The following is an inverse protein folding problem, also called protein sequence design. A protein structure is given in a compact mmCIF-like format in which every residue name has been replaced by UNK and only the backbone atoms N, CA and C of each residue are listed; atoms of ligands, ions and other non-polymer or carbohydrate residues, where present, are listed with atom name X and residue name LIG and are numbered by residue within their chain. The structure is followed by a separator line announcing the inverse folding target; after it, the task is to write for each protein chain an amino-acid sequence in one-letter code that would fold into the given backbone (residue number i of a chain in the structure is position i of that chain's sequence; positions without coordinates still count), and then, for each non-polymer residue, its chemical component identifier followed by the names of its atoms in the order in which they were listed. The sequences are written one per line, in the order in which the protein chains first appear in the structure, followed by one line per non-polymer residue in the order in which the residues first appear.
data_IF_278536648107
#
_entry.id   IF_278536648107
#
_cell.length_a   1.000
_cell.length_b   1.000
_cell.length_c   1.000
_cell.angle_alpha   90.00
_cell.angle_beta   90.00
_cell.angle_gamma   90.00
#
_symmetry.space_group_name_H-M   'P 1'
#
loop_
_entity.id
_entity.type
_entity.pdbx_description
1 polymer ?
#
# COMPACT_ATOMS: atom_id res chain seq x y z
N UNK A 1 18.70 4.48 -5.27
CA UNK A 1 17.76 3.89 -5.72
C UNK A 1 16.79 3.89 -6.52
N UNK A 2 16.79 3.16 -7.58
CA UNK A 2 15.35 3.58 -9.14
C UNK A 2 14.52 2.74 -8.39
N UNK A 3 13.39 3.56 -9.33
CA UNK A 3 12.08 3.43 -9.06
C UNK A 3 11.74 2.10 -8.96
N UNK A 4 12.36 1.02 -10.15
CA UNK A 4 12.28 -0.40 -10.53
C UNK A 4 12.85 -1.03 -9.41
N UNK A 5 13.73 -0.80 -8.42
CA UNK A 5 13.82 -1.38 -7.01
C UNK A 5 12.48 -1.27 -5.65
N UNK A 6 11.96 -0.43 -6.16
CA UNK A 6 10.91 -0.15 -5.41
C UNK A 6 9.48 -1.00 -5.95
N UNK A 7 9.48 -0.74 -7.26
CA UNK A 7 7.97 -1.18 -8.13
C UNK A 7 8.42 -1.76 -9.02
N UNK A 8 7.91 -3.44 -9.09
CA UNK A 8 8.09 -4.00 -10.77
C UNK A 8 7.11 -4.50 -11.00
N UNK A 9 7.19 -4.78 -13.07
CA UNK A 9 5.69 -4.93 -13.40
C UNK A 9 4.81 -5.32 -12.67
N UNK A 10 5.12 -6.72 -12.44
CA UNK A 10 4.81 -7.75 -11.76
C UNK A 10 3.79 -7.37 -10.55
N UNK A 11 4.07 -6.37 -10.33
CA UNK A 11 3.26 -5.51 -9.41
C UNK A 11 2.26 -4.38 -9.42
N UNK A 12 2.34 -3.97 -10.47
CA UNK A 12 1.28 -3.46 -10.96
C UNK A 12 0.13 -4.11 -11.70
N UNK A 13 -0.92 -3.51 -10.85
CA UNK A 13 -2.53 -4.45 -11.28
C UNK A 13 -3.44 -2.69 -11.97
N UNK A 14 -3.59 -3.41 -13.28
CA UNK A 14 -3.88 -2.18 -14.19
C UNK A 14 -5.52 -2.25 -13.90
N UNK A 15 -6.35 -2.84 -13.21
CA UNK A 15 -7.84 -2.99 -13.09
C UNK A 15 -8.27 -3.45 -12.57
N UNK A 16 -7.79 -3.05 -10.65
CA UNK A 16 -8.23 -3.66 -9.14
C UNK A 16 -9.75 -3.76 -9.18
N UNK A 17 -10.23 -4.43 -8.66
CA UNK A 17 -11.72 -4.87 -8.41
C UNK A 17 -11.69 -5.18 -7.09
N UNK A 18 -12.36 -4.87 -6.26
CA UNK A 18 -12.55 -4.95 -4.99
C UNK A 18 -13.94 -4.71 -4.35
N UNK A 19 -14.47 -4.87 -3.01
CA UNK A 19 -15.83 -4.58 -2.18
C UNK A 19 -15.57 -3.59 -1.69
N UNK A 20 -14.66 -2.92 -1.60
CA UNK A 20 -13.78 -1.45 -0.91
C UNK A 20 -12.61 -1.97 -0.43
N UNK A 21 -12.16 -0.68 0.55
CA UNK A 21 -10.75 -0.39 0.58
C UNK A 21 -10.18 -1.47 1.22
N UNK A 22 -10.87 -1.88 2.16
CA UNK A 22 -10.41 -3.14 2.59
C UNK A 22 -10.00 -4.53 1.89
N UNK A 23 -10.84 -4.56 0.84
CA UNK A 23 -10.54 -5.91 0.00
C UNK A 23 -9.64 -5.79 -0.98
N UNK A 24 -9.16 -4.56 -1.31
CA UNK A 24 -8.51 -4.03 -2.49
C UNK A 24 -7.24 -3.79 -1.20
N UNK A 25 -6.78 -3.04 -0.25
CA UNK A 25 -5.62 -3.15 0.18
C UNK A 25 -4.87 -4.70 0.91
N UNK A 26 -5.62 -5.52 0.94
CA UNK A 26 -5.38 -7.29 0.87
C UNK A 26 -4.89 -7.58 -0.26
N UNK A 27 -5.65 -7.35 -1.48
CA UNK A 27 -5.19 -8.04 -3.05
C UNK A 27 -3.78 -7.25 -3.27
N UNK A 28 -3.52 -5.70 -2.61
CA UNK A 28 -2.53 -5.36 -2.91
C UNK A 28 -1.21 -5.42 -2.35
N UNK A 29 -1.73 -6.22 -1.04
CA UNK A 29 -0.71 -6.61 0.09
C UNK A 29 -0.17 -8.48 -0.71
N UNK A 30 -0.79 -9.22 -0.62
CA UNK A 30 -0.82 -10.39 -1.65
C UNK A 30 0.17 -10.06 -2.74
N UNK A 31 -0.25 -9.15 -3.48
CA UNK A 31 0.42 -8.87 -4.93
C UNK A 31 2.29 -8.34 -4.73
N UNK A 32 1.93 -7.28 -3.84
CA UNK A 32 3.61 -6.77 -3.11
C UNK A 32 4.19 -8.20 -2.36
N UNK A 33 3.40 -8.98 -1.76
CA UNK A 33 4.24 -10.82 -1.25
C UNK A 33 4.79 -11.41 -2.58
N UNK A 34 4.82 -11.19 -4.13
CA UNK A 34 5.49 -11.84 -4.89
C UNK A 34 6.77 -11.18 -4.91
N UNK A 35 7.11 -10.03 -3.92
CA UNK A 35 8.46 -9.67 -3.61
C UNK A 35 8.82 -10.42 -2.78
N UNK A 36 10.74 -10.58 -3.09
CA UNK A 36 11.42 -11.42 -2.25
C UNK A 36 12.15 -10.79 -1.22
N UNK A 37 11.44 -9.47 -0.65
CA UNK A 37 11.85 -8.58 0.05
C UNK A 37 10.47 -8.68 1.03
N UNK A 38 9.38 -9.14 0.76
CA UNK A 38 8.30 -9.62 1.44
C UNK A 38 8.80 -10.90 2.75
N UNK A 39 8.54 -10.27 3.74
CA UNK A 39 9.12 -11.75 4.78
C UNK A 39 7.99 -12.62 5.55
N UNK A 40 7.20 -11.34 5.47
CA UNK A 40 6.12 -11.88 6.53
C UNK A 40 4.62 -10.74 5.72
N UNK A 41 3.73 -11.57 4.96
CA UNK A 41 3.10 -10.91 4.66
C UNK A 41 1.35 -10.44 5.54
N UNK A 42 1.41 -11.66 6.71
CA UNK A 42 0.39 -10.99 7.72
C UNK A 42 1.14 -9.73 8.87
N UNK A 43 2.35 -9.95 8.87
CA UNK A 43 3.02 -8.30 9.60
C UNK A 43 2.74 -7.52 8.87
N UNK A 44 2.94 -7.05 7.02
CA UNK A 44 2.76 -6.06 6.48
C UNK A 44 1.13 -5.69 6.17
N UNK A 45 0.11 -6.70 6.10
CA UNK A 45 -1.26 -6.23 6.38
C UNK A 45 -1.60 -5.67 7.76
N UNK A 46 -0.86 -6.17 8.54
CA UNK A 46 -1.63 -5.54 10.20
C UNK A 46 -0.81 -4.06 10.14
N UNK A 47 -0.04 -3.69 9.56
CA UNK A 47 0.64 -2.51 9.59
C UNK A 47 -0.36 -1.58 9.06
N UNK A 48 -0.33 -1.74 7.68
CA UNK A 48 -1.21 -1.35 6.43
C UNK A 48 -2.74 -0.78 6.88
N UNK A 49 -3.30 -1.51 7.53
CA UNK A 49 -4.80 -1.58 8.18
C UNK A 49 -4.60 -0.68 9.77
N UNK A 50 -3.40 -1.12 9.78
CA UNK A 50 -3.42 0.09 11.42
C UNK A 50 -3.36 1.27 11.31
N UNK A 51 -2.22 1.82 9.72
CA UNK A 51 -2.44 3.00 9.78
C UNK A 51 -3.33 3.59 9.05
N UNK A 52 -4.50 2.66 8.57
CA UNK A 52 -5.52 3.52 7.44
C UNK A 52 -6.57 3.69 8.43
N UNK A 53 -6.59 2.67 9.88
CA UNK A 53 -7.70 3.33 10.58
C UNK A 53 -7.11 4.76 11.38
N UNK A 54 -6.08 5.03 12.03
CA UNK A 54 -5.68 6.68 12.24
C UNK A 54 -6.46 7.65 11.31
N UNK A 55 -6.08 7.57 10.12
CA UNK A 55 -6.15 8.28 9.39
C UNK A 55 -6.20 7.77 7.78
N UNK A 56 -7.14 7.85 6.85
CA UNK A 56 -6.99 7.44 5.38
C UNK A 56 -5.83 8.38 4.94
N UNK A 57 -5.68 7.16 3.59
CA UNK A 57 -4.17 7.78 2.96
C UNK A 57 -4.84 8.33 1.53
N UNK A 58 -5.89 8.50 1.67
CA UNK A 58 -6.73 9.29 0.55
C UNK A 58 -6.76 10.58 0.31
N UNK A 59 -5.31 11.23 -0.37
CA UNK A 59 -5.16 12.75 -0.19
C UNK A 59 -5.97 13.40 -0.91
N UNK A 60 -7.27 13.05 -1.75
CA UNK A 60 -7.69 13.83 -2.92
C UNK A 60 -7.20 13.74 -4.01
N UNK A 61 -7.78 13.98 -5.49
CA UNK A 61 -7.68 14.26 -6.79
C UNK A 61 -7.44 12.98 -7.01
N UNK A 62 -8.27 11.65 -6.20
CA UNK A 62 -8.37 10.09 -6.95
C UNK A 62 -7.24 9.38 -6.99
N UNK A 63 -6.02 9.94 -5.27
CA UNK A 63 -5.00 9.12 -5.32
C UNK A 63 -5.05 8.29 -3.84
N UNK A 64 -4.81 7.39 -3.67
CA UNK A 64 -4.23 7.28 -2.24
C UNK A 64 -2.95 6.41 -2.06
N UNK A 65 -2.14 6.80 -0.98
CA UNK A 65 -0.92 6.11 -0.66
C UNK A 65 -0.72 5.53 0.35
N UNK A 66 -1.61 4.21 0.79
CA UNK A 66 -1.24 3.39 1.80
C UNK A 66 0.19 3.25 2.22
N UNK A 67 0.32 3.21 3.16
CA UNK A 67 1.96 2.80 3.65
C UNK A 67 1.90 2.68 5.05
N UNK A 68 3.14 1.86 5.46
CA UNK A 68 3.18 1.37 6.57
C UNK A 68 5.21 1.03 6.73
N UNK A 69 5.11 1.26 7.94
CA UNK A 69 6.77 0.65 8.51
C UNK A 69 6.22 -0.94 8.96
N UNK A 70 7.17 -1.65 8.90
CA UNK A 70 7.05 -2.96 9.48
C UNK A 70 8.64 -3.76 9.38
N UNK A 71 8.51 -4.92 10.38
CA UNK A 71 9.22 -5.42 10.02
C UNK A 71 8.78 -7.14 9.01
N UNK A 72 7.67 -6.95 8.74
CA UNK A 72 7.43 -7.72 7.46
C UNK A 72 8.33 -7.38 5.91
N UNK A 73 8.58 -6.83 5.60
CA UNK A 73 9.48 -6.24 4.43
C UNK A 73 11.25 -6.21 4.94
N UNK A 74 11.79 -6.81 4.46
CA UNK A 74 13.53 -6.31 4.63
C UNK A 74 13.90 -4.73 3.79
N UNK A 75 13.55 -4.60 3.16
CA UNK A 75 13.63 -3.45 2.21
C UNK A 75 12.61 -2.62 2.02
N UNK A 76 12.49 -1.54 0.91
CA UNK A 76 11.67 -0.68 0.75
C UNK A 76 10.38 -1.78 -1.04
N UNK A 77 9.48 -1.85 -0.57
CA UNK A 77 8.50 -2.59 -1.67
C UNK A 77 7.12 -1.61 -1.91
N UNK A 78 6.67 -1.65 -3.19
CA UNK A 78 5.56 -1.14 -3.80
C UNK A 78 4.66 -1.71 -4.71
N UNK A 79 3.28 -1.04 -4.54
CA UNK A 79 2.57 -1.78 -5.16
C UNK A 79 2.00 -0.89 -5.91
N UNK A 80 1.05 -0.61 -7.41
CA UNK A 80 0.85 0.43 -7.68
C UNK A 80 -0.78 -0.79 -8.35
N UNK A 81 -1.92 -0.05 -7.75
CA UNK A 81 -2.94 -0.41 -8.55
C UNK A 81 -3.98 0.82 -9.06
N UNK A 82 -4.13 0.66 -10.29
CA UNK A 82 -5.29 1.49 -11.03
C UNK A 82 -6.56 0.96 -11.16
N UNK A 83 -7.96 1.50 -10.48
CA UNK A 83 -9.19 1.42 -10.58
C UNK A 83 -9.92 2.35 -11.73
N UNK A 84 -10.84 1.58 -12.42
CA UNK A 84 -11.48 2.59 -13.59
C UNK A 84 -12.87 2.97 -12.63
N UNK A 85 -13.43 2.23 -11.71
CA UNK A 85 -14.48 2.46 -11.12
C UNK A 85 -14.21 3.16 -9.90
N UNK A 86 -13.24 2.94 -9.48
CA UNK A 86 -12.91 4.48 -7.81
C UNK A 86 -13.13 3.42 -7.09
N UNK A 87 -12.39 3.52 -6.03
CA UNK A 87 -12.39 2.38 -4.74
C UNK A 87 -12.92 4.06 -3.54
N UNK A 88 -14.01 3.83 -2.76
CA UNK A 88 -14.29 4.00 -1.32
C UNK A 88 -13.03 4.16 -0.74
N UNK A 89 -12.52 5.06 -0.37
CA UNK A 89 -11.14 5.41 0.11
C UNK A 89 -11.26 5.84 1.67
N UNK A 90 -12.53 6.86 1.94
CA UNK A 90 -12.83 8.06 2.67
C UNK A 90 -11.27 8.76 2.38
N UNK A 91 -11.45 9.45 1.22
CA UNK A 91 -10.32 10.12 0.91
C UNK A 91 -10.93 11.61 1.44
N UNK A 92 -10.15 12.44 1.90
CA UNK A 92 -10.27 13.82 2.36
C UNK A 92 -11.14 14.56 1.44
N UNK A 93 -10.95 14.23 0.09
CA UNK A 93 -12.27 15.15 -0.64
C UNK A 93 -13.45 14.81 -1.11
N UNK A 94 -13.94 13.38 -0.13
CA UNK A 94 -14.65 12.81 -0.49
C UNK A 94 -15.36 11.72 -1.44
N UNK A 95 -14.10 11.78 -2.95
CA UNK A 95 -14.29 11.37 -3.58
C UNK A 95 -13.67 10.22 -3.86
N UNK A 96 -13.82 9.00 -4.91
CA UNK A 96 -13.24 7.60 -5.08
C UNK A 96 -12.06 7.72 -5.38
N UNK A 97 -11.43 6.99 -5.23
CA UNK A 97 -9.85 7.00 -5.52
C UNK A 97 -9.64 5.76 -6.83
N UNK A 98 -8.97 6.28 -7.66
CA UNK A 98 -8.58 5.85 -9.00
C UNK A 98 -7.32 4.90 -9.37
N UNK A 99 -6.30 5.96 -8.16
CA UNK A 99 -5.19 5.26 -8.21
C UNK A 99 -4.50 5.38 -6.77
N UNK A 100 -3.79 3.71 -6.54
CA UNK A 100 -3.49 3.72 -4.99
C UNK A 100 -2.11 3.43 -5.19
N UNK A 101 -1.04 4.05 -4.19
CA UNK A 101 0.46 3.55 -4.77
C UNK A 101 0.67 3.12 -3.10
N UNK A 102 0.62 1.81 -2.81
CA UNK A 102 0.97 0.65 -1.58
C UNK A 102 2.75 0.89 -1.29
N UNK A 103 3.09 1.34 -0.09
CA UNK A 103 4.48 1.48 0.28
C UNK A 103 4.84 0.87 1.51
N UNK A 104 5.75 -0.03 1.58
CA UNK A 104 5.92 -0.48 3.03
C UNK A 104 7.60 -0.61 2.79
N UNK A 105 7.96 -0.01 3.59
CA UNK A 105 9.21 0.07 4.81
C UNK A 105 9.31 -0.60 5.77
N UNK A 106 10.97 -0.74 5.81
CA UNK A 106 11.49 -1.97 7.06
C UNK A 106 11.16 -1.08 8.47
N UNK A 107 10.95 -1.68 9.10
CA UNK A 107 10.80 -1.16 10.78
C UNK A 107 12.12 -0.79 11.40
N UNK A 108 11.79 0.60 11.93
CA UNK A 108 13.94 1.06 12.75
C UNK A 108 13.57 1.22 13.95
N UNK A 109 13.83 0.74 14.82
CA UNK A 109 13.95 0.84 15.99
C UNK A 109 15.40 1.73 16.79
N UNK A 110 15.85 2.24 16.01
CA UNK A 110 16.98 2.97 16.33
C UNK A 110 16.30 3.85 16.87
N UNK A 111 16.35 4.68 18.15
CA UNK A 111 16.12 6.03 18.96
C UNK A 111 16.56 7.12 18.21
N UNK A 112 17.47 7.38 17.51
CA UNK A 112 18.02 8.67 17.19
C UNK A 112 17.13 9.13 15.87
N UNK A 113 16.23 8.32 15.84
CA UNK A 113 15.53 8.37 14.57
C UNK A 113 13.36 8.40 14.92
N UNK A 114 13.82 8.35 16.26
CA UNK A 114 12.06 8.80 16.72
C UNK A 114 12.65 10.21 17.57
#
# INVERSE_FOLDING_TARGET
MKPSDILAKERIIMNIAGEGKNDVLEKMVQVAGTSKKVVSEPAHLKKVMEREIIRSTGNGGGIGIPHAQTSGVMDIVGCLAISQQGIEFNAIDRKPVHIIFLIATKERFDSKYL
#
